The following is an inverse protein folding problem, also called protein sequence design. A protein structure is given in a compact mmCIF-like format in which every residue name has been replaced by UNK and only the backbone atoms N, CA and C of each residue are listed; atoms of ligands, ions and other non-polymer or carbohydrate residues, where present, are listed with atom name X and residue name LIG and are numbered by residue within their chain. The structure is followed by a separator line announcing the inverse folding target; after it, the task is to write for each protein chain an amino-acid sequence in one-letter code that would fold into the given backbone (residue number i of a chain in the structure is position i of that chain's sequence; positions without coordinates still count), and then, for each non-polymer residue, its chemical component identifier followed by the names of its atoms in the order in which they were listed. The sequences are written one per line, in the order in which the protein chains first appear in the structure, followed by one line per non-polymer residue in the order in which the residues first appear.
data_IF_848257246967
#
_entry.id   IF_848257246967
#
_cell.length_a   1.000
_cell.length_b   1.000
_cell.length_c   1.000
_cell.angle_alpha   90.00
_cell.angle_beta   90.00
_cell.angle_gamma   90.00
#
_symmetry.space_group_name_H-M   'P 1'
#
loop_
_entity.id
_entity.type
_entity.pdbx_description
1 polymer ?
#
# COMPACT_ATOMS: atom_id res chain seq x y z
N UNK A 1 68.02 -28.14 4.63
CA UNK A 1 69.08 -27.54 3.76
C UNK A 1 67.71 -26.36 3.86
N UNK A 2 68.25 -25.31 4.48
CA UNK A 2 69.18 -25.29 6.02
C UNK A 2 68.21 -24.50 6.88
N UNK A 3 68.81 -24.84 8.63
CA UNK A 3 68.86 -23.65 9.40
C UNK A 3 69.46 -22.69 9.96
N UNK A 4 68.71 -21.62 10.59
CA UNK A 4 69.19 -20.35 10.50
C UNK A 4 70.25 -19.52 11.60
N UNK A 5 71.29 -18.79 11.72
CA UNK A 5 72.00 -18.23 12.66
C UNK A 5 72.02 -16.95 12.75
N UNK A 6 71.76 -16.04 13.84
CA UNK A 6 72.73 -14.92 15.02
C UNK A 6 72.84 -13.69 13.73
N UNK A 7 71.62 -12.26 14.45
CA UNK A 7 72.33 -11.84 15.41
C UNK A 7 73.59 -11.22 15.30
N UNK A 8 73.77 -10.14 14.46
CA UNK A 8 74.76 -8.69 15.32
C UNK A 8 74.62 -7.58 14.90
N UNK A 9 74.78 -6.81 16.26
CA UNK A 9 74.98 -4.98 16.31
C UNK A 9 74.89 -4.31 14.95
N UNK A 10 74.40 -2.83 15.85
CA UNK A 10 75.51 -1.95 15.59
C UNK A 10 74.78 -0.76 15.37
N UNK A 11 74.73 0.44 16.41
CA UNK A 11 74.80 1.57 16.35
C UNK A 11 73.90 2.56 15.86
N UNK A 12 73.55 3.48 16.74
CA UNK A 12 72.65 4.86 17.39
C UNK A 12 73.55 6.19 17.14
N UNK A 13 72.71 7.80 17.07
CA UNK A 13 72.00 8.28 16.33
C UNK A 13 72.64 9.70 16.15
N UNK A 14 72.00 10.60 15.63
CA UNK A 14 71.87 11.84 15.99
C UNK A 14 71.90 12.68 14.31
N UNK A 15 70.39 12.86 13.54
CA UNK A 15 69.89 14.18 14.24
C UNK A 15 70.46 15.27 12.91
N UNK A 16 68.86 16.46 13.01
CA UNK A 16 68.27 16.35 11.57
C UNK A 16 68.33 17.58 10.50
N UNK A 17 67.58 17.82 9.93
CA UNK A 17 66.98 18.98 9.05
C UNK A 17 65.63 18.68 8.13
N UNK A 18 65.34 20.52 7.88
CA UNK A 18 64.19 20.45 7.69
C UNK A 18 62.85 20.06 6.37
N UNK A 19 62.14 19.72 6.30
CA UNK A 19 61.39 20.17 5.04
C UNK A 19 60.52 19.31 4.44
N UNK A 20 59.17 18.74 4.51
CA UNK A 20 57.84 19.94 4.16
C UNK A 20 56.87 19.77 2.91
N UNK A 21 56.02 18.64 3.27
CA UNK A 21 54.87 18.74 2.78
C UNK A 21 54.32 17.60 2.99
N UNK A 22 52.95 17.60 3.12
CA UNK A 22 51.46 17.11 3.55
C UNK A 22 50.97 16.27 3.06
N UNK A 23 50.38 15.23 3.38
CA UNK A 23 49.33 13.84 3.50
C UNK A 23 48.82 13.15 3.96
N UNK A 24 47.76 13.58 4.85
CA UNK A 24 47.11 13.25 6.61
C UNK A 24 46.63 11.30 6.42
N UNK A 25 47.38 10.75 7.47
CA UNK A 25 46.63 9.30 7.86
C UNK A 25 45.98 9.92 9.17
N UNK A 26 44.51 9.52 9.15
CA UNK A 26 44.31 9.29 10.68
C UNK A 26 43.20 8.11 10.67
N UNK A 27 43.78 7.00 11.53
CA UNK A 27 43.04 6.01 12.59
C UNK A 27 42.49 6.57 14.03
N UNK A 28 41.49 6.45 14.23
CA UNK A 28 40.43 6.98 15.46
C UNK A 28 40.13 5.32 16.28
N UNK A 29 41.21 5.05 17.00
CA UNK A 29 40.50 4.51 17.78
C UNK A 29 41.63 4.71 19.45
N UNK A 30 40.92 5.27 20.35
CA UNK A 30 41.45 5.77 21.75
C UNK A 30 40.48 5.83 22.74
N UNK A 31 40.73 5.02 23.65
CA UNK A 31 39.81 5.29 25.04
C UNK A 31 41.02 6.49 25.64
N UNK A 32 39.65 6.85 26.80
CA UNK A 32 40.38 8.14 27.60
C UNK A 32 39.54 8.98 28.27
N UNK A 33 38.99 8.77 29.56
CA UNK A 33 38.63 9.79 30.63
C UNK A 33 37.27 10.13 30.99
N UNK A 34 37.06 9.99 31.94
CA UNK A 34 36.05 10.17 33.19
C UNK A 34 35.17 11.29 32.85
N UNK A 35 33.72 12.03 33.23
CA UNK A 35 33.12 12.58 33.58
C UNK A 35 32.27 13.95 32.84
N UNK A 36 30.47 13.54 32.74
CA UNK A 36 30.10 14.11 33.12
C UNK A 36 28.58 13.41 32.97
N UNK A 37 27.02 13.66 32.94
CA UNK A 37 26.20 12.69 32.46
C UNK A 37 25.42 13.27 31.05
N UNK A 38 26.07 12.33 30.27
CA UNK A 38 25.63 12.60 28.99
C UNK A 38 23.94 13.01 29.04
N UNK A 39 23.64 13.77 28.22
CA UNK A 39 21.99 14.54 28.40
C UNK A 39 21.66 13.64 27.68
N UNK A 40 20.20 13.14 27.81
CA UNK A 40 19.27 12.69 26.76
C UNK A 40 19.65 13.03 25.55
N UNK A 41 19.95 12.14 24.88
CA UNK A 41 19.79 12.44 23.46
C UNK A 41 18.49 12.64 22.63
N UNK A 42 18.48 14.04 22.17
CA UNK A 42 17.01 14.29 21.91
C UNK A 42 16.93 14.05 20.41
N UNK A 43 17.03 12.82 20.27
CA UNK A 43 16.37 11.79 18.86
C UNK A 43 15.55 13.06 18.57
N UNK A 44 15.78 13.83 16.85
CA UNK A 44 15.08 14.30 16.41
C UNK A 44 14.12 13.37 15.64
N UNK A 45 13.10 13.75 16.65
CA UNK A 45 11.69 13.37 16.03
C UNK A 45 11.61 14.18 14.67
N UNK A 46 11.53 13.07 13.20
CA UNK A 46 11.71 13.83 12.29
C UNK A 46 10.16 14.68 11.77
N UNK A 47 10.65 15.77 11.81
CA UNK A 47 9.63 16.79 10.98
C UNK A 47 8.53 16.68 9.81
N UNK A 48 9.47 15.28 9.72
CA UNK A 48 8.59 14.94 8.33
C UNK A 48 7.77 13.53 9.30
N UNK A 49 6.62 13.56 8.77
CA UNK A 49 5.53 14.06 8.10
C UNK A 49 3.93 13.52 8.45
N UNK A 50 3.80 13.98 9.91
CA UNK A 50 2.29 13.95 10.75
C UNK A 50 1.63 14.21 9.57
N UNK A 51 1.52 14.81 8.23
CA UNK A 51 1.08 15.08 6.95
C UNK A 51 0.90 13.79 6.60
N UNK A 52 1.78 13.15 6.22
CA UNK A 52 1.65 11.76 5.29
C UNK A 52 0.98 10.94 5.92
N UNK A 53 1.44 10.59 7.34
CA UNK A 53 0.33 9.32 8.03
C UNK A 53 -1.26 10.01 8.03
N UNK A 54 -1.43 11.47 8.12
CA UNK A 54 -2.72 11.32 7.64
C UNK A 54 -3.65 11.33 6.58
N UNK A 55 -2.47 11.56 5.69
CA UNK A 55 -3.22 11.18 3.85
C UNK A 55 -3.46 9.97 3.75
N UNK A 56 -2.40 8.81 4.36
CA UNK A 56 -2.05 7.54 4.03
C UNK A 56 -4.17 7.32 4.17
N UNK A 57 -4.03 7.59 5.84
CA UNK A 57 -5.42 7.42 6.78
C UNK A 57 -6.21 7.88 6.01
N UNK A 58 -6.84 9.00 5.20
CA UNK A 58 -7.71 9.29 4.22
C UNK A 58 -7.45 8.29 2.65
N UNK A 59 -6.76 8.45 2.73
CA UNK A 59 -6.60 7.67 1.53
C UNK A 59 -7.28 6.13 1.73
N UNK A 60 -7.05 5.69 2.92
CA UNK A 60 -7.69 4.53 3.65
C UNK A 60 -9.00 4.58 4.14
N UNK A 61 -9.65 6.11 4.69
CA UNK A 61 -10.90 6.03 4.18
C UNK A 61 -11.54 5.93 3.57
N UNK A 62 -11.10 6.74 2.40
CA UNK A 62 -11.63 6.87 1.35
C UNK A 62 -12.08 5.60 0.53
N UNK A 63 -11.06 4.71 0.66
CA UNK A 63 -11.02 3.48 -0.09
C UNK A 63 -12.04 2.51 0.69
N UNK A 64 -12.10 2.65 2.20
CA UNK A 64 -13.27 2.09 2.44
C UNK A 64 -14.57 2.53 2.21
N UNK A 65 -14.85 4.04 2.49
CA UNK A 65 -16.32 4.18 2.03
C UNK A 65 -16.43 4.05 0.43
N UNK A 66 -15.81 3.89 -0.51
CA UNK A 66 -15.97 3.71 -1.82
C UNK A 66 -16.05 2.26 -2.22
N UNK A 67 -15.64 1.33 -1.36
CA UNK A 67 -15.35 0.17 -1.50
C UNK A 67 -16.87 -0.59 -0.69
N UNK A 68 -17.12 0.02 0.29
CA UNK A 68 -18.37 -0.28 1.37
C UNK A 68 -19.11 0.41 -0.08
N UNK A 69 -19.82 0.99 -0.55
CA UNK A 69 -20.95 1.55 -1.16
C UNK A 69 -20.75 1.06 -2.30
N UNK A 70 -19.11 0.50 -2.91
CA UNK A 70 -20.08 -0.39 -4.17
C UNK A 70 -20.49 -1.77 -3.70
N UNK A 71 -19.85 -1.87 -2.52
CA UNK A 71 -20.27 -3.47 -2.35
C UNK A 71 -21.47 -3.56 -1.91
N UNK A 72 -21.93 -2.37 -0.77
CA UNK A 72 -23.38 -2.63 -0.45
C UNK A 72 -24.30 -2.38 -2.24
N UNK A 73 -24.28 -1.39 -3.05
CA UNK A 73 -25.09 -1.05 -3.87
C UNK A 73 -25.07 -2.68 -4.72
N UNK A 74 -24.01 -3.05 -5.22
CA UNK A 74 -23.79 -4.24 -5.77
C UNK A 74 -24.27 -5.42 -5.35
N UNK A 75 -24.35 -5.76 -3.70
CA UNK A 75 -25.22 -6.59 -2.62
C UNK A 75 -26.61 -6.40 -3.42
N UNK A 76 -26.97 -5.08 -3.05
CA UNK A 76 -28.61 -5.00 -3.21
C UNK A 76 -29.22 -4.70 -4.65
N UNK A 77 -28.50 -5.17 -5.64
CA UNK A 77 -28.64 -4.72 -7.19
C UNK A 77 -29.52 -6.37 -7.49
N UNK A 78 -30.65 -6.08 -7.38
CA UNK A 78 -31.87 -6.70 -7.69
C UNK A 78 -32.90 -5.54 -8.55
N UNK A 79 -33.94 -6.35 -9.54
CA UNK A 79 -34.38 -6.00 -10.39
C UNK A 79 -35.75 -6.89 -11.24
N UNK A 80 -36.99 -6.32 -10.93
CA UNK A 80 -38.04 -7.72 -11.59
C UNK A 80 -38.41 -7.12 -13.02
N UNK A 81 -38.01 -7.95 -13.77
CA UNK A 81 -38.04 -7.37 -15.45
C UNK A 81 -39.68 -8.04 -15.67
N UNK A 82 -40.20 -7.52 -16.61
CA UNK A 82 -41.43 -7.63 -16.94
C UNK A 82 -40.87 -8.31 -18.45
N UNK A 83 -40.94 -9.74 -19.00
CA UNK A 83 -41.19 -9.33 -20.45
C UNK A 83 -42.24 -9.12 -21.28
N UNK A 84 -41.72 -9.21 -22.17
CA UNK A 84 -43.21 -9.24 -23.36
C UNK A 84 -43.69 -10.46 -23.32
N UNK A 85 -43.81 -11.26 -22.80
CA UNK A 85 -44.86 -12.31 -22.67
C UNK A 85 -45.45 -12.76 -21.25
N UNK A 86 -45.44 -11.51 -20.55
CA UNK A 86 -45.84 -11.69 -18.80
C UNK A 86 -45.50 -12.08 -17.85
N UNK A 87 -44.52 -12.51 -18.07
CA UNK A 87 -43.31 -13.56 -17.19
C UNK A 87 -42.76 -12.39 -16.56
N UNK A 88 -42.74 -12.66 -15.15
CA UNK A 88 -41.60 -11.44 -14.32
C UNK A 88 -40.61 -12.30 -14.24
N UNK A 89 -39.33 -11.93 -14.60
CA UNK A 89 -37.88 -12.36 -14.11
C UNK A 89 -37.31 -12.03 -13.13
N UNK A 90 -37.06 -11.83 -12.02
CA UNK A 90 -36.07 -11.25 -11.13
C UNK A 90 -34.62 -11.29 -11.43
N UNK A 91 -34.16 -10.47 -11.74
CA UNK A 91 -32.83 -10.39 -12.20
C UNK A 91 -31.71 -9.82 -10.75
N UNK A 92 -31.02 -11.00 -10.54
CA UNK A 92 -29.94 -10.52 -9.37
C UNK A 92 -28.71 -10.31 -10.24
N UNK A 93 -27.51 -9.76 -8.90
CA UNK A 93 -26.69 -9.47 -9.28
C UNK A 93 -25.83 -10.68 -9.32
N UNK A 94 -26.24 -11.99 -8.48
CA UNK A 94 -25.73 -13.08 -8.43
C UNK A 94 -25.43 -13.84 -9.94
N UNK A 95 -26.02 -13.66 -10.97
CA UNK A 95 -26.09 -14.34 -11.93
C UNK A 95 -24.96 -14.20 -12.79
N UNK A 96 -24.14 -12.90 -12.78
CA UNK A 96 -22.84 -12.78 -13.58
C UNK A 96 -22.03 -12.71 -12.51
N UNK A 97 -21.05 -13.60 -13.11
CA UNK A 97 -19.80 -14.22 -12.51
C UNK A 97 -18.66 -13.09 -11.94
N UNK A 98 -18.54 -11.62 -13.01
CA UNK A 98 -18.22 -10.48 -13.03
C UNK A 98 -18.76 -9.75 -11.68
N UNK A 99 -19.76 -9.93 -11.61
CA UNK A 99 -20.58 -8.66 -10.46
C UNK A 99 -20.03 -9.78 -9.23
N UNK A 100 -20.40 -10.81 -9.68
CA UNK A 100 -19.94 -11.27 -7.96
C UNK A 100 -18.82 -11.62 -7.40
N UNK A 101 -17.85 -11.34 -8.56
CA UNK A 101 -16.35 -10.92 -8.57
C UNK A 101 -15.93 -9.52 -7.78
N UNK A 102 -16.92 -8.38 -8.47
CA UNK A 102 -16.98 -7.31 -7.78
C UNK A 102 -17.23 -7.21 -6.59
N UNK A 103 -18.04 -7.93 -6.06
CA UNK A 103 -18.51 -7.79 -4.74
C UNK A 103 -17.26 -8.31 -3.98
N UNK A 104 -16.73 -9.76 -4.24
CA UNK A 104 -16.18 -9.84 -3.46
C UNK A 104 -14.44 -9.09 -3.29
N UNK A 105 -14.05 -8.84 -4.67
CA UNK A 105 -12.97 -7.73 -4.33
C UNK A 105 -13.10 -6.64 -3.06
N UNK A 106 -14.58 -5.76 -3.63
CA UNK A 106 -14.97 -5.03 -2.74
C UNK A 106 -14.97 -5.38 -1.10
N UNK A 107 -15.16 -6.48 -0.57
CA UNK A 107 -15.57 -7.25 0.18
C UNK A 107 -14.20 -7.36 0.93
N UNK A 108 -13.23 -7.99 0.63
CA UNK A 108 -11.88 -7.67 0.74
C UNK A 108 -10.84 -6.66 1.34
N UNK A 109 -11.08 -5.66 0.05
CA UNK A 109 -10.76 -4.71 0.09
C UNK A 109 -11.21 -3.59 1.42
N UNK A 110 -12.15 -3.29 1.54
CA UNK A 110 -13.26 -2.80 2.66
C UNK A 110 -12.68 -3.38 4.35
N UNK A 111 -12.71 -4.75 4.20
CA UNK A 111 -12.48 -5.87 5.48
C UNK A 111 -10.61 -4.84 5.96
N UNK A 112 -9.87 -5.10 4.00
CA UNK A 112 -8.57 -4.63 4.64
C UNK A 112 -8.54 -3.60 5.54
N UNK A 113 -9.33 -2.45 4.45
CA UNK A 113 -9.27 -0.84 4.82
C UNK A 113 -9.87 -1.15 6.31
N UNK A 114 -10.53 -1.52 6.66
CA UNK A 114 -10.72 -1.08 7.97
C UNK A 114 -10.08 -1.50 9.22
N UNK A 115 -9.55 -2.43 8.92
CA UNK A 115 -8.31 -3.05 10.01
C UNK A 115 -7.11 -2.38 9.62
N UNK A 116 -6.93 -1.44 8.43
CA UNK A 116 -5.49 -0.74 8.29
C UNK A 116 -6.28 0.83 8.96
N UNK A 117 -7.53 0.95 9.16
CA UNK A 117 -8.17 2.87 9.52
C UNK A 117 -7.72 2.40 11.46
N UNK A 118 -8.15 0.90 12.13
CA UNK A 118 -8.05 0.59 12.98
C UNK A 118 -6.52 0.58 13.44
N UNK A 119 -6.01 -0.15 13.23
CA UNK A 119 -4.47 -0.24 13.26
C UNK A 119 -3.74 1.18 13.15
N UNK A 120 -4.10 2.42 11.99
CA UNK A 120 -3.57 3.66 12.09
C UNK A 120 -4.15 4.58 13.38
N UNK A 121 -5.56 4.15 13.87
CA UNK A 121 -5.92 5.07 14.89
C UNK A 121 -5.30 4.45 16.30
N UNK A 122 -5.01 3.18 16.34
CA UNK A 122 -4.34 2.45 17.52
C UNK A 122 -2.77 3.40 18.22
N UNK A 123 -1.80 3.81 16.31
CA UNK A 123 -0.75 3.82 16.56
C UNK A 123 -1.04 5.29 17.24
N UNK A 124 -1.96 6.10 16.55
CA UNK A 124 -2.01 7.36 16.53
C UNK A 124 -2.62 7.91 18.31
N UNK A 125 -3.17 6.66 18.85
CA UNK A 125 -3.33 7.18 20.31
C UNK A 125 -2.67 6.57 20.92
N UNK A 126 -1.97 5.36 21.17
CA UNK A 126 -0.92 4.82 22.06
C UNK A 126 0.66 5.32 21.65
N UNK A 127 0.40 5.30 20.67
CA UNK A 127 2.39 6.28 20.19
C UNK A 127 3.29 4.84 19.99
N UNK A 128 2.65 3.48 19.82
CA UNK A 128 3.10 2.36 19.78
C UNK A 128 3.00 1.82 18.39
N UNK A 129 3.82 1.44 17.33
CA UNK A 129 3.55 0.61 16.52
C UNK A 129 3.36 -1.03 16.67
N UNK A 130 2.49 -2.14 16.45
CA UNK A 130 2.12 -2.86 16.37
C UNK A 130 3.17 -4.35 16.14
N UNK A 131 3.78 -3.47 15.11
CA UNK A 131 4.46 -4.22 13.85
C UNK A 131 6.21 -3.86 14.14
N UNK A 132 7.17 -4.10 13.84
CA UNK A 132 8.75 -3.38 13.42
C UNK A 132 8.23 -2.81 12.48
N UNK A 133 8.65 -1.52 12.38
CA UNK A 133 8.74 -0.19 11.20
C UNK A 133 9.17 -0.50 9.55
N UNK A 134 9.96 -1.38 9.48
CA UNK A 134 10.60 -2.29 8.39
C UNK A 134 8.88 -3.10 7.53
N UNK A 135 8.46 -4.19 8.64
CA UNK A 135 7.70 -4.86 8.42
C UNK A 135 6.68 -4.36 7.70
N UNK A 136 5.89 -2.89 8.67
CA UNK A 136 4.72 -2.44 8.62
C UNK A 136 5.05 -2.02 7.05
N UNK A 137 6.28 -1.31 6.44
CA UNK A 137 6.03 -0.44 5.42
C UNK A 137 5.55 -1.49 4.14
N UNK A 138 6.63 -2.60 3.96
CA UNK A 138 6.44 -3.42 3.37
C UNK A 138 5.18 -4.22 3.46
N UNK A 139 4.53 -4.62 4.26
CA UNK A 139 2.88 -5.23 4.23
C UNK A 139 1.88 -4.05 3.69
N UNK A 140 1.88 -2.92 4.32
CA UNK A 140 1.35 -2.63 3.46
C UNK A 140 1.72 -1.66 2.20
N UNK A 141 3.10 -1.59 1.40
CA UNK A 141 2.97 -1.55 0.32
C UNK A 141 2.56 -2.84 -0.55
N UNK A 142 2.86 -3.78 -0.12
CA UNK A 142 2.64 -5.22 -1.20
C UNK A 142 0.89 -5.57 -0.77
N UNK A 143 0.38 -4.95 0.07
CA UNK A 143 -1.21 -5.30 -0.25
C UNK A 143 -1.87 -4.48 -0.65
N UNK A 144 -1.14 -3.15 -0.30
CA UNK A 144 -2.26 -2.38 -1.28
C UNK A 144 -1.95 -2.61 -2.39
N UNK A 145 -1.00 -2.81 -2.59
CA UNK A 145 -0.87 -3.14 -4.46
C UNK A 145 -1.26 -4.10 -4.63
N UNK A 146 -1.41 -5.05 -4.10
CA UNK A 146 -1.95 -6.53 -4.42
C UNK A 146 -3.70 -6.72 -4.47
N UNK A 147 -4.20 -5.63 -3.54
CA UNK A 147 -5.68 -5.75 -3.79
C UNK A 147 -6.20 -4.53 -4.16
N UNK A 148 -5.34 -3.34 -4.76
CA UNK A 148 -5.11 -2.45 -6.17
C UNK A 148 -5.32 -3.01 -7.31
N UNK A 149 -4.69 -4.15 -7.66
CA UNK A 149 -4.93 -5.51 -8.49
C UNK A 149 -6.09 -5.79 -8.84
N UNK A 150 -6.90 -6.67 -7.62
CA UNK A 150 -7.18 -7.39 -7.66
C UNK A 150 -8.94 -6.46 -7.98
N UNK A 151 -8.93 -5.61 -7.12
CA UNK A 151 -10.24 -4.76 -7.42
C UNK A 151 -10.10 -4.09 -8.85
N UNK A 152 -9.07 -3.78 -9.49
CA UNK A 152 -8.75 -3.12 -10.76
C UNK A 152 -9.40 -4.17 -11.76
N UNK A 153 -8.62 -5.36 -11.59
CA UNK A 153 -9.12 -6.68 -12.89
C UNK A 153 -10.74 -6.83 -12.77
N UNK A 154 -11.26 -6.56 -11.33
CA UNK A 154 -12.78 -6.98 -10.94
C UNK A 154 -13.58 -5.82 -12.04
N UNK A 155 -12.82 -4.83 -11.60
CA UNK A 155 -13.95 -3.22 -12.37
C UNK A 155 -13.62 -3.70 -13.65
N UNK A 156 -12.29 -3.54 -14.40
CA UNK A 156 -12.41 -3.92 -15.71
C UNK A 156 -13.18 -5.01 -16.43
N UNK A 157 -13.42 -6.57 -16.05
CA UNK A 157 -14.19 -7.20 -16.31
C UNK A 157 -15.81 -6.79 -16.07
N UNK A 158 -15.66 -6.02 -15.44
CA UNK A 158 -17.55 -5.73 -15.19
C UNK A 158 -17.83 -4.60 -15.66
N UNK A 159 -16.97 -3.64 -16.06
CA UNK A 159 -17.62 -2.95 -17.22
C UNK A 159 -17.48 -3.54 -18.65
N UNK A 160 -16.80 -4.52 -19.01
CA UNK A 160 -16.59 -5.24 -20.22
C UNK A 160 -18.07 -5.46 -20.14
N UNK A 161 -19.14 -6.11 -19.30
CA UNK A 161 -20.16 -7.16 -19.29
C UNK A 161 -21.13 -5.94 -19.29
N UNK A 162 -21.08 -4.89 -18.36
CA UNK A 162 -21.80 -3.81 -18.28
C UNK A 162 -22.12 -3.51 -19.99
N UNK A 163 -20.87 -3.07 -20.85
CA UNK A 163 -20.84 -2.42 -21.86
C UNK A 163 -21.71 -3.61 -22.60
N UNK A 164 -21.13 -4.35 -22.62
CA UNK A 164 -22.01 -5.67 -23.63
C UNK A 164 -23.05 -5.53 -23.17
N UNK A 165 -23.80 -5.50 -22.00
CA UNK A 165 -25.40 -5.47 -21.77
C UNK A 165 -26.10 -4.19 -22.51
N UNK A 166 -25.21 -2.69 -22.50
CA UNK A 166 -25.77 -1.94 -22.72
C UNK A 166 -25.65 -1.75 -24.21
N UNK A 167 -25.35 -2.60 -24.77
CA UNK A 167 -25.31 -2.58 -26.44
C UNK A 167 -25.89 -3.82 -26.76
N UNK A 168 -26.13 -4.44 -25.99
CA UNK A 168 -27.00 -5.90 -26.45
C UNK A 168 -26.33 -6.86 -26.92
N UNK A 169 -24.90 -6.91 -26.75
CA UNK A 169 -24.09 -7.86 -27.34
C UNK A 169 -24.58 -9.01 -26.62
N UNK A 170 -25.05 -8.92 -25.50
CA UNK A 170 -25.32 -10.35 -24.35
C UNK A 170 -26.54 -9.47 -24.20
N UNK A 171 -28.03 -10.52 -23.55
CA UNK A 171 -28.35 -10.36 -23.00
C UNK A 171 -28.73 -10.97 -21.72
N UNK A 172 -29.48 -10.09 -20.78
CA UNK A 172 -29.37 -11.04 -19.51
C UNK A 172 -30.80 -11.87 -19.16
N UNK A 173 -29.69 -13.36 -18.84
CA UNK A 173 -30.20 -14.65 -19.00
C UNK A 173 -31.06 -14.73 -20.46
N UNK A 174 -30.46 -14.18 -21.38
CA UNK A 174 -30.57 -14.71 -23.00
C UNK A 174 -31.93 -13.62 -23.83
N UNK A 175 -32.61 -13.03 -22.92
CA UNK A 175 -34.01 -12.08 -22.78
C UNK A 175 -33.87 -11.09 -22.89
N UNK A 176 -33.19 -10.37 -22.14
CA UNK A 176 -33.58 -8.88 -21.53
C UNK A 176 -32.08 -8.06 -21.83
N UNK A 177 -32.17 -6.49 -22.26
CA UNK A 177 -30.90 -5.55 -22.36
C UNK A 177 -31.52 -4.84 -21.36
N UNK A 178 -30.55 -3.90 -21.37
CA UNK A 178 -30.48 -2.78 -20.46
C UNK A 178 -31.48 -1.92 -20.76
N UNK A 179 -32.13 -1.86 -21.60
CA UNK A 179 -33.89 -1.09 -21.70
C UNK A 179 -34.72 -1.80 -21.09
N UNK A 180 -35.14 -2.87 -20.67
CA UNK A 180 -35.70 -3.46 -20.38
C UNK A 180 -35.28 -3.31 -18.63
N UNK A 181 -34.16 -3.86 -18.71
CA UNK A 181 -33.83 -3.99 -16.93
C UNK A 181 -32.92 -2.37 -16.35
N UNK A 182 -33.08 -1.47 -16.86
CA UNK A 182 -32.54 -0.07 -17.06
C UNK A 182 -32.29 0.26 -15.36
N UNK A 183 -32.99 -0.12 -14.35
CA UNK A 183 -32.42 0.03 -12.78
C UNK A 183 -31.55 -1.13 -12.25
N UNK A 184 -31.34 -2.11 -12.87
CA UNK A 184 -30.18 -3.14 -12.78
C UNK A 184 -28.83 -2.59 -13.19
N UNK A 185 -29.11 -2.24 -14.66
CA UNK A 185 -27.96 -1.86 -15.38
C UNK A 185 -27.19 -0.25 -14.51
N UNK A 186 -27.73 0.49 -14.54
CA UNK A 186 -27.61 1.92 -13.96
C UNK A 186 -26.79 1.48 -12.25
N UNK A 187 -27.91 0.45 -11.27
CA UNK A 187 -26.67 0.07 -10.26
C UNK A 187 -25.68 -0.63 -10.12
N UNK A 188 -25.61 -1.55 -11.23
CA UNK A 188 -24.52 -2.04 -11.59
C UNK A 188 -23.23 -0.82 -11.97
N UNK A 189 -23.54 -0.23 -13.02
CA UNK A 189 -22.92 1.10 -13.31
C UNK A 189 -22.37 1.41 -12.61
N UNK A 190 -23.00 2.44 -11.60
CA UNK A 190 -22.56 2.75 -10.08
C UNK A 190 -21.60 2.28 -8.94
N UNK A 191 -22.22 1.02 -8.87
CA UNK A 191 -21.33 0.10 -8.25
C UNK A 191 -19.62 -0.14 -8.79
N UNK A 192 -19.60 -0.31 -9.83
CA UNK A 192 -18.68 -0.40 -10.42
C UNK A 192 -17.85 1.03 -11.36
N UNK A 193 -18.45 2.14 -11.12
CA UNK A 193 -17.47 3.46 -10.47
C UNK A 193 -17.25 3.90 -9.30
N UNK A 194 -18.23 3.59 -8.23
CA UNK A 194 -17.17 3.54 -6.70
C UNK A 194 -16.13 2.37 -6.52
N UNK A 195 -16.46 1.35 -7.09
CA UNK A 195 -15.12 0.22 -7.60
C UNK A 195 -14.05 1.11 -7.74
N UNK A 196 -14.36 1.48 -8.85
CA UNK A 196 -12.78 2.33 -9.58
C UNK A 196 -12.34 3.59 -8.80
N UNK A 197 -12.94 4.31 -8.17
CA UNK A 197 -12.91 5.24 -6.92
C UNK A 197 -12.20 4.59 -6.02
N UNK A 198 -12.51 3.33 -5.66
CA UNK A 198 -11.73 2.54 -4.50
C UNK A 198 -10.44 1.87 -4.82
N UNK A 199 -10.30 1.78 -5.87
CA UNK A 199 -9.21 1.38 -6.51
C UNK A 199 -8.06 2.62 -6.64
N UNK A 200 -8.62 3.88 -7.34
CA UNK A 200 -7.84 5.12 -7.37
C UNK A 200 -7.49 5.73 -6.06
N UNK A 201 -7.83 5.51 -4.69
CA UNK A 201 -7.41 5.30 -3.54
C UNK A 201 -6.40 4.73 -2.89
N UNK A 202 -6.40 2.97 -3.11
CA UNK A 202 -5.76 2.40 -3.00
C UNK A 202 -4.51 2.61 -3.61
N UNK A 203 -4.37 2.46 -5.01
CA UNK A 203 -3.20 2.39 -5.70
C UNK A 203 -2.50 3.84 -5.50
N UNK A 204 -3.32 5.11 -4.99
CA UNK A 204 -2.41 6.08 -4.58
C UNK A 204 -1.73 5.62 -3.06
N UNK A 205 -2.72 4.53 -2.60
CA UNK A 205 -2.00 4.47 -0.79
C UNK A 205 -0.87 3.62 -1.13
N UNK A 206 -0.71 2.90 -2.15
CA UNK A 206 -0.10 1.86 -2.03
C UNK A 206 1.73 2.94 -2.86
N UNK A 207 1.07 3.75 -3.55
CA UNK A 207 2.19 5.22 -4.05
C UNK A 207 2.99 5.67 -3.30
N UNK A 208 2.31 5.82 -2.03
CA UNK A 208 2.43 6.63 -0.61
C UNK A 208 2.97 5.87 0.05
N UNK A 209 2.77 4.57 -0.05
CA UNK A 209 3.75 3.69 1.23
C UNK A 209 5.35 3.26 0.38
N UNK A 210 4.98 3.13 -0.84
CA UNK A 210 6.11 3.15 -2.02
C UNK A 210 6.99 4.01 -1.38
N UNK A 211 6.72 5.40 -2.06
CA UNK A 211 7.88 6.12 -1.95
C UNK A 211 8.35 6.19 -0.06
N UNK A 212 7.16 6.03 0.69
CA UNK A 212 8.36 6.16 2.69
C UNK A 212 8.80 4.81 2.31
N UNK A 213 8.54 3.83 1.83
CA UNK A 213 9.50 2.64 1.82
C UNK A 213 10.93 2.76 1.37
N UNK A 214 11.24 3.24 0.07
CA UNK A 214 12.21 3.48 -1.09
C UNK A 214 13.12 4.91 0.18
N UNK A 215 12.38 5.54 0.83
CA UNK A 215 12.92 6.92 1.85
C UNK A 215 13.07 6.19 2.64
N UNK A 216 12.55 5.15 3.26
CA UNK A 216 13.48 4.36 4.44
C UNK A 216 14.32 3.75 4.09
N UNK A 217 14.26 3.57 3.35
CA UNK A 217 15.56 2.54 2.75
C UNK A 217 16.92 3.15 2.08
N UNK A 218 16.45 4.25 1.95
CA UNK A 218 18.04 5.87 1.13
C UNK A 218 18.24 6.09 2.68
N UNK A 219 17.76 6.62 2.86
CA UNK A 219 18.13 7.76 4.01
C UNK A 219 18.23 6.94 5.80
N UNK A 220 18.00 5.53 5.61
CA UNK A 220 17.95 5.08 7.14
C UNK A 220 16.53 5.08 8.16
N UNK A 221 16.81 4.18 9.09
CA UNK A 221 15.50 4.41 9.77
C UNK A 221 15.92 5.89 10.57
#
# INVERSE_FOLDING_TARGET
MDSPESSDRGLNPMTPDHGGHNGKVVHYFGQGVEGGPASPRKLGHGHLHPKANTALLLLRLLTFAFSLASLVIMATNSATTTATAGRHRTVNWVDFDTYRYVLAACAIVCLYSFAEIGLGLWYLLKGRMVMPESMAHWFDFGHDQGFAYLIFSACSGATAVAHNLRERHILIHGMYGCDEANSFCMKAEISIGLAFGAFLFIALSSLLSGYRLVKWLILGP
#
